data_IF_647690711909
#
_entry.id   IF_647690711909
#
_cell.length_a   1.000
_cell.length_b   1.000
_cell.length_c   1.000
_cell.angle_alpha   90.00
_cell.angle_beta   90.00
_cell.angle_gamma   90.00
#
_symmetry.space_group_name_H-M   'P 1'
#
loop_
_entity.id
_entity.type
_entity.pdbx_description
1 polymer ?
#
# COMPACT_ATOMS: atom_id res chain seq x y z
N UNK A 1 29.60 -11.05 -12.73
CA UNK A 1 28.66 -11.04 -12.15
C UNK A 1 26.85 -10.81 -12.90
N UNK A 2 25.92 -11.43 -13.20
CA UNK A 2 24.57 -11.80 -14.43
C UNK A 2 24.31 -11.17 -13.32
N UNK A 3 23.66 -9.70 -13.45
CA UNK A 3 22.21 -9.36 -12.57
C UNK A 3 21.18 -9.73 -13.84
N UNK A 4 20.50 -10.49 -12.58
CA UNK A 4 18.85 -11.43 -13.06
C UNK A 4 18.25 -10.04 -12.85
N UNK A 5 17.39 -9.68 -13.75
CA UNK A 5 16.46 -8.17 -13.66
C UNK A 5 15.66 -9.15 -13.01
N UNK A 6 14.13 -8.95 -11.89
CA UNK A 6 13.57 -9.20 -11.45
C UNK A 6 11.82 -9.33 -12.55
N UNK A 7 11.94 -10.15 -12.88
CA UNK A 7 11.06 -9.82 -13.68
C UNK A 7 9.48 -9.43 -13.14
N UNK A 8 8.76 -8.54 -14.22
CA UNK A 8 7.42 -7.62 -14.12
C UNK A 8 6.86 -8.61 -14.45
N UNK A 9 5.18 -9.15 -14.22
CA UNK A 9 4.68 -9.85 -14.51
C UNK A 9 2.82 -8.97 -13.90
N UNK A 10 2.51 -8.67 -15.19
CA UNK A 10 0.66 -8.35 -15.25
C UNK A 10 0.26 -9.78 -14.73
N UNK A 11 -0.40 -9.88 -13.74
CA UNK A 11 -0.96 -10.85 -13.20
C UNK A 11 -2.94 -9.97 -13.46
N UNK A 12 -3.84 -10.56 -14.04
CA UNK A 12 -5.13 -10.78 -14.22
C UNK A 12 -5.92 -12.35 -13.24
N UNK A 13 -6.64 -11.79 -12.58
CA UNK A 13 -7.39 -12.55 -11.69
C UNK A 13 -9.19 -12.53 -11.92
N UNK A 14 -9.52 -13.28 -12.28
CA UNK A 14 -11.26 -13.24 -11.91
C UNK A 14 -11.48 -13.25 -10.53
N UNK A 15 -12.08 -12.39 -10.19
CA UNK A 15 -12.48 -12.31 -8.65
C UNK A 15 -13.71 -12.41 -8.01
N UNK A 16 -14.58 -11.57 -9.16
CA UNK A 16 -16.27 -11.75 -9.16
C UNK A 16 -16.79 -11.90 -10.02
N UNK A 17 -17.70 -12.16 -10.65
CA UNK A 17 -18.58 -12.11 -11.57
C UNK A 17 -18.72 -11.21 -12.48
N UNK A 18 -17.79 -11.60 -13.79
CA UNK A 18 -17.46 -10.79 -14.98
C UNK A 18 -16.49 -9.35 -14.43
N UNK A 19 -15.86 -9.78 -13.29
CA UNK A 19 -15.10 -8.72 -13.01
C UNK A 19 -13.64 -9.45 -12.81
N UNK A 20 -12.30 -8.78 -13.27
CA UNK A 20 -11.31 -8.45 -13.27
C UNK A 20 -10.42 -7.54 -12.31
N UNK A 21 -9.33 -8.51 -11.34
CA UNK A 21 -8.74 -7.77 -10.66
C UNK A 21 -7.54 -7.67 -11.22
N UNK A 22 -6.38 -6.73 -11.92
CA UNK A 22 -5.35 -7.04 -12.27
C UNK A 22 -4.11 -6.28 -11.16
N UNK A 23 -3.16 -6.90 -11.10
CA UNK A 23 -2.01 -5.81 -10.61
C UNK A 23 -0.46 -6.83 -11.38
N UNK A 24 0.73 -5.75 -10.65
CA UNK A 24 1.45 -5.79 -11.37
C UNK A 24 2.18 -6.20 -10.15
N UNK A 25 2.82 -7.71 -10.17
CA UNK A 25 4.08 -8.66 -9.37
C UNK A 25 4.89 -8.59 -9.95
N UNK A 26 5.78 -8.05 -8.72
CA UNK A 26 7.85 -8.20 -8.53
C UNK A 26 7.77 -9.06 -7.77
N UNK A 27 8.59 -10.07 -8.20
CA UNK A 27 9.35 -10.86 -6.72
C UNK A 27 11.05 -11.01 -7.14
N UNK A 28 11.64 -11.49 -5.81
CA UNK A 28 13.23 -11.16 -5.72
C UNK A 28 13.63 -12.39 -7.23
N UNK A 29 15.01 -12.50 -7.63
CA UNK A 29 15.35 -13.08 -8.40
C UNK A 29 15.35 -14.66 -8.36
N UNK A 30 15.71 -15.02 -6.89
CA UNK A 30 15.09 -16.21 -5.88
C UNK A 30 13.88 -16.78 -6.27
N UNK A 31 12.75 -15.72 -6.60
CA UNK A 31 11.57 -16.33 -6.51
C UNK A 31 10.85 -16.61 -4.83
N UNK A 32 12.03 -16.63 -3.56
CA UNK A 32 11.90 -16.96 -2.48
C UNK A 32 11.61 -15.57 -1.30
N UNK A 33 10.56 -15.27 -1.50
CA UNK A 33 10.46 -13.94 -0.80
C UNK A 33 9.81 -14.94 0.68
N UNK A 34 10.72 -13.25 1.88
CA UNK A 34 10.02 -13.76 2.97
C UNK A 34 8.93 -13.44 3.28
N UNK A 35 8.21 -12.51 2.66
CA UNK A 35 6.51 -12.07 2.82
C UNK A 35 6.37 -11.31 1.23
N UNK A 36 5.26 -11.60 1.17
CA UNK A 36 4.34 -10.84 0.33
C UNK A 36 3.53 -9.14 0.73
N UNK A 37 4.05 -8.03 -0.10
CA UNK A 37 3.17 -6.59 0.18
C UNK A 37 2.15 -6.66 -1.12
N UNK A 38 1.08 -6.63 -0.40
CA UNK A 38 -0.23 -5.51 -1.34
C UNK A 38 -0.45 -4.27 -1.46
N UNK A 39 0.61 -3.58 -2.71
CA UNK A 39 0.43 -2.58 -2.20
C UNK A 39 -0.81 -1.39 -3.20
N UNK A 40 -1.19 -0.57 -2.22
CA UNK A 40 -2.75 -0.33 -2.57
C UNK A 40 -2.43 1.57 -2.87
N UNK A 41 -2.54 1.61 -4.15
CA UNK A 41 -1.87 3.15 -4.20
C UNK A 41 -3.46 3.86 -3.62
N UNK A 42 -2.56 5.53 -3.50
CA UNK A 42 -3.71 6.40 -3.42
C UNK A 42 -4.39 6.89 -4.93
N UNK A 43 -4.83 8.44 -4.30
CA UNK A 43 -5.85 9.03 -5.60
C UNK A 43 -6.94 8.02 -5.99
N UNK A 44 -6.94 7.51 -7.08
CA UNK A 44 -8.18 7.16 -7.20
C UNK A 44 -8.01 5.44 -7.38
N UNK A 45 -6.36 4.87 -6.89
CA UNK A 45 -6.73 3.84 -7.02
C UNK A 45 -6.20 2.79 -8.55
N UNK A 46 -6.56 4.08 -9.80
CA UNK A 46 -6.34 3.01 -10.96
C UNK A 46 -4.88 3.37 -11.56
N UNK A 47 -3.78 2.52 -11.55
CA UNK A 47 -2.63 2.58 -11.74
C UNK A 47 -2.34 2.70 -13.82
N UNK A 48 -3.98 2.46 -14.10
CA UNK A 48 -3.87 2.09 -15.51
C UNK A 48 -3.07 0.64 -16.39
N UNK A 49 -3.01 -0.12 -15.20
CA UNK A 49 -1.67 -1.21 -16.45
C UNK A 49 -2.25 -2.07 -17.00
N UNK A 50 -1.08 -2.36 -18.05
CA UNK A 50 -1.77 -2.58 -19.56
C UNK A 50 -0.32 -3.38 -20.26
N UNK A 51 -0.85 -3.78 -21.03
CA UNK A 51 0.72 -4.56 -22.13
C UNK A 51 0.52 -3.75 -23.15
N UNK A 52 1.27 -3.50 -23.71
CA UNK A 52 1.06 -2.64 -24.93
C UNK A 52 2.76 -2.66 -25.61
N UNK A 53 2.65 -3.36 -26.60
CA UNK A 53 3.79 -3.91 -27.45
C UNK A 53 4.85 -4.87 -27.05
N UNK A 54 4.23 -5.97 -26.07
CA UNK A 54 4.89 -6.77 -25.33
C UNK A 54 5.50 -5.89 -23.61
N UNK A 55 5.53 -4.33 -23.47
CA UNK A 55 5.92 -3.86 -22.23
C UNK A 55 4.68 -3.78 -21.86
N UNK A 56 4.89 -4.09 -19.62
CA UNK A 56 3.87 -3.66 -19.43
C UNK A 56 4.05 -1.94 -19.20
N UNK A 57 3.08 -1.60 -19.17
CA UNK A 57 2.57 0.18 -18.86
C UNK A 57 1.80 0.20 -17.68
N UNK A 58 2.17 1.28 -16.95
CA UNK A 58 1.23 1.72 -15.98
C UNK A 58 1.92 3.15 -15.38
N UNK A 59 1.15 4.18 -14.53
CA UNK A 59 1.43 5.28 -13.69
C UNK A 59 2.43 4.93 -12.68
N UNK A 60 3.27 5.68 -12.43
CA UNK A 60 4.25 5.44 -11.55
C UNK A 60 4.79 6.58 -10.88
N UNK A 61 3.56 7.58 -10.37
CA UNK A 61 3.89 8.92 -9.53
C UNK A 61 3.47 8.26 -8.32
N UNK A 62 2.92 7.67 -7.75
CA UNK A 62 2.29 7.28 -6.38
C UNK A 62 3.54 6.83 -5.84
N UNK A 63 3.73 6.97 -4.48
CA UNK A 63 4.63 6.33 -3.47
C UNK A 63 4.85 4.66 -3.60
N UNK A 64 4.00 4.07 -3.26
CA UNK A 64 4.06 2.60 -3.27
C UNK A 64 4.36 1.89 -4.97
N UNK A 65 3.68 2.87 -5.74
CA UNK A 65 4.05 1.95 -6.79
C UNK A 65 5.46 2.56 -7.51
N UNK A 66 6.20 3.50 -7.27
CA UNK A 66 7.82 4.04 -7.48
C UNK A 66 7.99 3.73 -6.72
N UNK A 67 8.08 3.26 -5.43
CA UNK A 67 9.18 2.29 -4.38
C UNK A 67 8.97 0.86 -4.38
N UNK A 68 7.97 0.20 -5.60
CA UNK A 68 7.46 -1.18 -4.98
C UNK A 68 9.34 -2.15 -5.58
N UNK A 69 10.28 -1.82 -6.17
CA UNK A 69 11.55 -2.17 -6.05
C UNK A 69 11.90 -2.20 -4.79
N UNK A 70 12.08 -1.11 -4.13
CA UNK A 70 12.65 -1.18 -2.27
C UNK A 70 12.20 -2.20 -1.71
N UNK A 71 10.97 -2.34 -1.93
CA UNK A 71 10.22 -3.83 -1.05
C UNK A 71 10.91 -4.90 -1.85
N UNK A 72 11.39 -5.10 -2.69
CA UNK A 72 11.93 -6.54 -3.33
C UNK A 72 13.40 -6.49 -3.27
N UNK A 73 13.84 -5.83 -3.34
CA UNK A 73 15.13 -5.21 -2.58
C UNK A 73 15.60 -5.61 -1.12
N UNK A 74 14.31 -5.35 -0.57
CA UNK A 74 14.14 -5.91 0.97
C UNK A 74 13.85 -7.65 1.08
N UNK A 75 13.62 -8.14 0.22
CA UNK A 75 13.60 -9.48 0.01
C UNK A 75 12.15 -10.11 0.37
N UNK A 76 11.45 -8.74 -0.35
CA UNK A 76 9.93 -9.08 -0.87
C UNK A 76 9.04 -9.49 -1.75
N UNK A 77 8.03 -10.08 -1.79
CA UNK A 77 7.26 -9.86 -3.25
C UNK A 77 6.38 -8.86 -3.46
N UNK A 78 6.36 -8.11 -4.15
CA UNK A 78 5.41 -6.70 -4.05
C UNK A 78 4.43 -7.38 -5.25
N UNK A 79 3.00 -6.81 -5.01
CA UNK A 79 1.86 -6.81 -6.05
C UNK A 79 1.02 -5.57 -5.81
N UNK A 80 1.58 -4.59 -6.92
CA UNK A 80 0.77 -3.51 -7.13
C UNK A 80 -0.37 -3.49 -7.74
N UNK A 81 -1.53 -3.26 -7.07
CA UNK A 81 -2.42 -3.39 -7.44
C UNK A 81 -2.99 -2.65 -8.23
N UNK A 82 -3.93 -2.54 -8.95
CA UNK A 82 -4.78 -1.53 -10.26
C UNK A 82 -6.50 -1.38 -9.73
N UNK A 83 -6.88 -0.64 -10.05
CA UNK A 83 -8.56 -0.73 -9.96
C UNK A 83 -9.16 -1.73 -10.95
N UNK A 84 -10.35 -2.67 -9.96
CA UNK A 84 -10.65 -3.58 -10.51
C UNK A 84 -11.15 -3.32 -11.97
N UNK A 85 -11.56 -3.96 -12.54
CA UNK A 85 -12.54 -3.69 -14.05
C UNK A 85 -14.04 -2.76 -13.97
N UNK A 86 -14.37 -3.01 -13.04
CA UNK A 86 -15.70 -2.26 -12.78
C UNK A 86 -15.54 -0.99 -12.16
N UNK A 87 -14.40 -0.66 -11.81
CA UNK A 87 -13.89 0.36 -11.09
C UNK A 87 -12.77 1.13 -11.85
N UNK A 88 -12.91 0.92 -12.97
CA UNK A 88 -11.00 1.40 -13.62
C UNK A 88 -11.22 2.89 -13.99
N UNK A 89 -11.98 3.44 -13.58
CA UNK A 89 -12.37 5.43 -13.61
C UNK A 89 -11.98 5.91 -12.45
N UNK A 90 -11.53 4.48 -10.93
CA UNK A 90 -11.04 5.10 -10.10
C UNK A 90 -12.30 4.74 -8.31
N UNK A 91 -11.50 4.17 -7.66
CA UNK A 91 -12.56 3.81 -6.45
C UNK A 91 -12.94 5.00 -5.62
N UNK A 92 -14.23 5.21 -5.27
CA UNK A 92 -14.71 5.87 -3.95
C UNK A 92 -14.68 5.13 -2.84
N UNK A 93 -14.44 5.79 -1.58
CA UNK A 93 -14.46 5.22 0.07
C UNK A 93 -15.19 4.15 0.39
N UNK A 94 -16.55 4.37 -0.44
CA UNK A 94 -17.16 3.10 -0.12
C UNK A 94 -17.08 1.83 -0.78
N UNK A 95 -16.60 1.97 -2.03
CA UNK A 95 -16.58 0.67 -2.39
C UNK A 95 -15.25 0.06 -1.50
N UNK A 96 -14.03 0.71 -1.33
CA UNK A 96 -12.65 0.88 -0.80
C UNK A 96 -13.08 0.20 0.36
N UNK A 97 -14.49 0.60 1.32
CA UNK A 97 -14.31 -0.15 2.60
C UNK A 97 -15.28 -1.55 2.02
N UNK A 98 -15.63 -1.58 0.99
CA UNK A 98 -17.14 -2.86 1.19
C UNK A 98 -16.55 -3.71 0.55
N UNK A 99 -17.45 -5.21 0.90
CA UNK A 99 -17.25 -6.37 0.82
C UNK A 99 -16.99 -7.09 -0.63
N UNK A 100 -16.99 -6.71 -1.53
CA UNK A 100 -16.51 -6.44 -3.52
C UNK A 100 -15.30 -6.08 -3.06
N UNK A 101 -14.69 -5.03 -2.85
CA UNK A 101 -13.13 -4.59 -2.74
C UNK A 101 -12.06 -5.81 -1.84
N UNK A 102 -12.81 -5.88 -0.65
CA UNK A 102 -12.11 -6.81 -0.14
C UNK A 102 -12.32 -8.31 -0.69
N UNK A 103 -13.67 -8.68 -1.23
CA UNK A 103 -13.22 -10.17 -2.28
C UNK A 103 -12.06 -10.02 -3.14
N UNK A 104 -11.94 -9.05 -4.28
CA UNK A 104 -10.82 -8.55 -5.05
C UNK A 104 -9.60 -9.05 -4.06
N UNK A 105 -9.49 -8.09 -2.89
CA UNK A 105 -8.02 -8.36 -2.05
C UNK A 105 -8.02 -9.61 -1.66
N UNK A 106 -9.00 -10.37 -1.18
CA UNK A 106 -9.09 -11.82 -0.84
C UNK A 106 -8.21 -13.17 -2.09
N UNK A 107 -8.95 -12.64 -3.09
CA UNK A 107 -8.23 -13.09 -4.28
C UNK A 107 -7.37 -13.32 -4.43
N UNK A 108 -6.72 -11.74 -4.92
CA UNK A 108 -4.74 -11.48 -4.60
C UNK A 108 -4.21 -12.00 -3.46
N UNK A 109 -4.67 -11.76 -2.29
CA UNK A 109 -3.97 -12.42 -0.92
C UNK A 109 -3.75 -14.00 -1.11
N UNK A 110 -4.98 -14.84 -1.81
CA UNK A 110 -4.86 -16.46 -2.07
C UNK A 110 -3.75 -16.75 -3.22
N UNK A 111 -3.54 -15.73 -4.17
CA UNK A 111 -3.32 -15.96 -5.16
C UNK A 111 -1.06 -16.05 -4.69
N UNK A 112 -0.87 -14.75 -3.94
CA UNK A 112 0.12 -14.23 -3.71
C UNK A 112 0.97 -15.92 -2.66
N UNK A 113 -0.19 -15.99 -1.99
CA UNK A 113 0.35 -17.37 -1.11
C UNK A 113 0.05 -18.91 -1.74
N UNK A 114 -0.56 -18.65 -2.99
CA UNK A 114 -0.42 -19.91 -3.65
C UNK A 114 0.62 -20.11 -4.38
N UNK A 115 1.43 -18.87 -4.86
CA UNK A 115 2.55 -18.69 -5.68
C UNK A 115 3.92 -18.65 -4.91
N UNK A 116 4.09 -18.36 -3.75
CA UNK A 116 5.16 -18.50 -2.60
C UNK A 116 5.03 -19.13 -1.49
N UNK A 117 4.52 -20.26 -1.88
CA UNK A 117 4.08 -21.75 -0.75
C UNK A 117 3.90 -20.76 0.78
N UNK A 118 2.63 -20.71 0.93
CA UNK A 118 1.85 -19.89 1.86
C UNK A 118 2.88 -18.53 2.75
N UNK A 119 3.63 -17.76 2.18
CA UNK A 119 4.33 -16.67 2.91
C UNK A 119 3.41 -15.25 3.42
N UNK A 120 3.69 -15.20 4.42
CA UNK A 120 2.78 -13.99 5.12
C UNK A 120 2.80 -12.88 4.06
N UNK A 121 1.14 -12.52 4.19
CA UNK A 121 0.61 -11.38 3.52
C UNK A 121 0.54 -10.24 4.19
N UNK A 122 1.43 -8.94 3.95
CA UNK A 122 1.18 -7.94 4.35
C UNK A 122 0.13 -6.49 2.93
N UNK A 123 -1.06 -6.43 3.74
CA UNK A 123 -1.32 -5.26 3.27
C UNK A 123 -0.71 -4.02 3.49
N UNK A 124 -0.61 -2.77 2.77
CA UNK A 124 0.25 -1.41 2.57
C UNK A 124 -0.57 -0.77 1.53
N UNK A 125 -0.60 0.45 2.46
CA UNK A 125 -1.89 1.26 1.85
C UNK A 125 -1.19 2.94 1.93
N UNK A 126 -1.26 3.63 0.88
CA UNK A 126 -0.64 4.80 1.11
C UNK A 126 -1.80 6.17 0.66
N UNK A 127 -2.20 7.29 1.49
CA UNK A 127 -3.34 7.98 1.45
C UNK A 127 -4.29 7.49 0.77
N UNK A 128 -5.37 7.73 0.20
CA UNK A 128 -7.06 6.70 -0.01
C UNK A 128 -6.57 5.37 -0.73
N UNK A 129 -5.81 5.10 -0.63
CA UNK A 129 -5.29 3.49 -0.60
C UNK A 129 -5.24 2.67 0.70
N UNK A 130 -5.16 3.84 2.15
CA UNK A 130 -5.20 3.15 3.18
C UNK A 130 -6.36 2.82 4.04
N UNK A 131 -7.37 3.53 2.51
CA UNK A 131 -9.17 3.42 3.05
C UNK A 131 -8.90 2.07 2.76
N UNK A 132 -8.46 1.79 1.47
CA UNK A 132 -8.74 0.04 1.11
C UNK A 132 -7.67 -1.00 2.01
N UNK A 133 -6.64 -0.37 2.43
CA UNK A 133 -5.62 -1.56 2.95
C UNK A 133 -6.74 -1.57 4.73
N UNK A 134 -7.28 -0.64 5.31
CA UNK A 134 -8.13 -0.58 6.78
C UNK A 134 -9.09 -1.55 6.62
N UNK A 135 -10.11 -1.07 5.25
CA UNK A 135 -11.45 -1.59 4.95
C UNK A 135 -10.97 -3.34 4.82
N UNK A 136 -10.07 -3.31 3.59
CA UNK A 136 -9.68 -5.09 3.21
C UNK A 136 -9.36 -5.71 4.48
N UNK A 137 -8.41 -5.09 5.50
CA UNK A 137 -8.17 -5.80 6.82
C UNK A 137 -9.24 -6.39 7.62
N UNK A 138 -10.14 -5.68 7.65
CA UNK A 138 -11.37 -5.86 8.73
C UNK A 138 -12.25 -7.10 8.56
N UNK A 139 -11.99 -7.43 6.69
CA UNK A 139 -12.73 -8.50 6.20
C UNK A 139 -11.91 -9.73 5.98
N UNK A 140 -10.77 -9.46 5.90
CA UNK A 140 -9.66 -10.97 6.06
C UNK A 140 -9.50 -11.02 6.89
N UNK A 141 -9.33 -10.31 8.24
CA UNK A 141 -8.89 -10.88 9.85
C UNK A 141 -7.37 -11.73 9.23
N UNK A 142 -7.28 -12.85 10.16
CA UNK A 142 -6.29 -13.79 9.46
C UNK A 142 -5.64 -14.00 8.80
N UNK A 143 -5.92 -13.70 7.63
CA UNK A 143 -5.73 -14.28 6.30
C UNK A 143 -4.94 -13.58 5.98
N UNK A 144 -4.47 -11.84 6.63
CA UNK A 144 -3.23 -11.24 6.37
C UNK A 144 -2.30 -11.19 7.61
N UNK A 145 -1.27 -10.86 7.00
CA UNK A 145 -0.08 -10.96 8.56
C UNK A 145 -0.09 -9.51 8.80
N UNK A 146 -0.34 -8.53 8.50
CA UNK A 146 -0.21 -7.35 9.07
C UNK A 146 -0.51 -6.14 7.92
N UNK A 147 -0.77 -4.74 8.62
CA UNK A 147 -1.20 -3.41 7.74
C UNK A 147 -0.34 -2.36 7.85
N UNK A 148 -0.08 -1.92 6.49
CA UNK A 148 1.04 -0.63 7.14
C UNK A 148 -0.09 0.35 6.40
N UNK A 149 -0.14 1.39 6.85
CA UNK A 149 -0.74 2.49 6.50
C UNK A 149 0.22 4.06 6.81
N UNK A 150 0.21 4.17 5.70
CA UNK A 150 0.82 5.42 4.80
C UNK A 150 0.73 6.23 4.84
N UNK A 151 0.62 7.74 5.60
CA UNK A 151 -0.07 9.18 4.94
C UNK A 151 -1.74 8.66 4.88
N UNK A 152 -2.10 8.64 6.18
CA UNK A 152 -3.43 7.54 6.15
C UNK A 152 -4.24 9.28 5.71
N UNK A 153 -5.41 8.39 5.32
CA UNK A 153 -6.50 10.01 4.75
C UNK A 153 -7.43 10.15 5.90
N UNK A 154 -7.07 10.48 7.10
CA UNK A 154 -7.92 9.96 8.49
C UNK A 154 -9.20 11.56 8.28
N UNK A 155 -8.67 12.56 7.36
CA UNK A 155 -9.90 13.91 7.29
C UNK A 155 -11.02 13.43 6.05
N UNK A 156 -12.07 13.19 5.88
CA UNK A 156 -12.31 13.09 5.12
C UNK A 156 -12.77 14.57 4.01
N UNK A 157 -12.91 14.34 2.47
CA UNK A 157 -12.77 15.16 1.45
C UNK A 157 -14.01 15.01 0.90
N UNK A 158 -14.11 15.82 -0.38
CA UNK A 158 -15.09 15.69 -1.18
C UNK A 158 -15.91 14.59 -1.77
N UNK A 159 -14.57 13.70 -1.82
CA UNK A 159 -14.80 12.14 -2.38
C UNK A 159 -14.95 11.36 -1.10
N UNK A 160 -14.70 11.50 -0.40
CA UNK A 160 -15.38 10.96 0.80
C UNK A 160 -15.32 10.91 1.86
N UNK A 161 -15.67 9.89 3.00
CA UNK A 161 -15.47 10.34 4.50
C UNK A 161 -14.02 10.06 4.77
N UNK A 162 -12.91 9.28 3.79
CA UNK A 162 -11.66 8.67 4.79
C UNK A 162 -11.98 7.85 5.59
N UNK A 163 -10.73 8.07 6.30
CA UNK A 163 -10.76 7.16 7.64
C UNK A 163 -11.33 7.69 9.23
N UNK A 164 -12.09 9.01 8.46
CA UNK A 164 -12.69 9.35 9.69
C UNK A 164 -14.18 8.48 10.34
N UNK A 165 -13.78 8.25 11.59
CA UNK A 165 -14.61 7.77 12.64
C UNK A 165 -14.62 6.02 12.44
N UNK A 166 -13.78 5.95 11.36
CA UNK A 166 -13.63 4.46 11.17
C UNK A 166 -13.11 3.42 12.50
N UNK A 167 -13.30 2.45 12.78
CA UNK A 167 -13.42 1.33 14.13
C UNK A 167 -12.08 0.39 13.53
N UNK A 168 -10.83 0.74 13.94
CA UNK A 168 -9.85 0.35 14.16
C UNK A 168 -9.50 -1.08 15.02
N UNK A 169 -10.66 -1.17 16.00
CA UNK A 169 -10.74 -2.24 16.90
C UNK A 169 -10.92 -3.52 15.95
N UNK A 170 -11.82 -3.64 14.68
CA UNK A 170 -12.42 -4.47 13.66
C UNK A 170 -10.97 -5.00 13.00
N UNK A 171 -9.72 -3.95 13.08
CA UNK A 171 -8.58 -4.68 12.38
C UNK A 171 -7.87 -6.15 13.18
N UNK A 172 -8.11 -7.08 13.13
CA UNK A 172 -7.40 -7.79 13.73
C UNK A 172 -5.75 -8.23 13.58
N UNK A 173 -5.20 -7.88 12.51
CA UNK A 173 -4.17 -7.87 12.28
C UNK A 173 -3.23 -6.85 12.95
N UNK A 174 -2.08 -7.16 12.98
CA UNK A 174 -0.76 -5.98 13.72
C UNK A 174 -0.80 -4.81 12.76
N UNK A 175 -0.88 -3.81 13.29
CA UNK A 175 -0.94 -2.32 12.45
C UNK A 175 0.70 -1.38 12.35
N UNK A 176 0.82 -1.07 11.70
CA UNK A 176 1.99 -0.22 11.50
C UNK A 176 1.36 1.21 11.04
N UNK A 177 1.45 2.36 11.47
CA UNK A 177 1.12 3.72 10.78
C UNK A 177 2.98 4.34 10.35
N UNK A 178 2.56 4.87 9.51
CA UNK A 178 4.08 5.94 9.01
C UNK A 178 3.45 6.90 8.29
N UNK A 179 3.60 8.07 9.44
CA UNK A 179 3.82 9.38 8.83
C UNK A 179 4.78 10.67 8.43
N UNK A 180 4.52 11.29 7.55
CA UNK A 180 5.58 11.96 7.30
C UNK A 180 5.58 13.32 8.50
N UNK A 181 5.57 14.23 9.17
CA UNK A 181 5.86 15.24 10.30
C UNK A 181 5.02 16.33 9.37
N UNK A 182 6.01 16.57 8.32
CA UNK A 182 6.06 18.23 7.34
C UNK A 182 5.02 17.82 6.07
N UNK A 183 4.23 16.72 6.55
CA UNK A 183 2.80 16.27 5.66
C UNK A 183 1.80 17.30 5.75
N UNK A 184 1.83 18.17 4.75
CA UNK A 184 0.97 19.29 4.67
C UNK A 184 -0.85 19.68 3.59
N UNK A 185 -0.91 18.58 3.35
CA UNK A 185 -2.13 17.38 2.93
C UNK A 185 -3.09 17.12 4.25
N UNK A 186 -4.22 18.66 4.05
CA UNK A 186 -5.18 18.76 4.89
C UNK A 186 -6.04 17.26 5.31
N UNK A 187 -5.93 16.47 4.38
CA UNK A 187 -6.38 14.82 4.76
C UNK A 187 -5.88 14.17 5.51
N UNK A 188 -4.56 14.35 5.88
CA UNK A 188 -3.27 13.44 6.55
C UNK A 188 -2.92 13.69 7.61
N UNK A 189 -3.33 14.53 8.38
CA UNK A 189 -2.82 15.53 9.40
C UNK A 189 -2.08 14.60 9.96
N UNK A 190 -0.73 15.11 10.36
CA UNK A 190 0.44 14.35 11.24
C UNK A 190 -0.17 14.19 12.87
N UNK A 191 -0.64 14.83 12.90
CA UNK A 191 -1.19 14.97 14.63
C UNK A 191 -2.37 14.15 14.90
N UNK A 192 -3.09 13.94 13.61
CA UNK A 192 -4.22 12.79 13.99
C UNK A 192 -3.17 11.23 14.26
N UNK A 193 -2.74 11.05 13.09
CA UNK A 193 -1.76 10.02 13.22
C UNK A 193 -1.21 9.89 14.48
N UNK A 194 -1.00 10.43 15.22
CA UNK A 194 -0.45 10.61 16.53
C UNK A 194 -1.39 9.99 17.66
N UNK A 195 -2.67 10.80 17.54
CA UNK A 195 -4.02 10.55 18.01
C UNK A 195 -4.02 8.79 18.34
N UNK A 196 -4.30 8.44 17.12
CA UNK A 196 -5.01 7.12 16.71
C UNK A 196 -3.86 6.19 17.20
N UNK A 197 -2.08 6.33 16.66
CA UNK A 197 -1.17 5.43 17.27
C UNK A 197 -1.51 5.57 18.55
N UNK A 198 -1.58 6.57 19.48
CA UNK A 198 -1.83 6.49 20.92
C UNK A 198 -3.04 5.94 21.40
N UNK A 199 -4.39 5.80 20.86
CA UNK A 199 -5.30 5.24 21.26
C UNK A 199 -5.40 4.02 20.81
N UNK A 200 -4.98 3.22 19.78
CA UNK A 200 -4.82 2.42 19.44
C UNK A 200 -3.71 1.53 20.37
N UNK A 201 -2.64 2.05 20.84
CA UNK A 201 -1.21 1.27 20.88
C UNK A 201 -0.56 1.05 19.63
N UNK A 202 -0.78 1.42 18.31
CA UNK A 202 -0.29 1.21 16.95
C UNK A 202 1.62 1.60 17.07
N UNK A 203 2.24 1.17 17.00
CA UNK A 203 3.70 1.68 16.46
C UNK A 203 3.47 2.97 15.28
N UNK A 204 4.67 3.99 15.51
CA UNK A 204 4.08 4.82 14.52
C UNK A 204 5.58 5.05 13.95
N UNK A 205 5.88 4.92 12.90
CA UNK A 205 6.65 5.44 11.95
C UNK A 205 7.08 7.39 11.68
N UNK A 206 8.07 8.17 12.19
CA UNK A 206 7.42 9.54 12.10
C UNK A 206 8.57 10.22 10.85
N UNK A 207 8.48 10.63 9.48
CA UNK A 207 9.58 10.62 9.06
C UNK A 207 9.43 12.17 8.94
N UNK A 208 10.57 12.76 8.84
CA UNK A 208 11.24 13.94 8.42
C UNK A 208 12.04 14.41 7.31
N UNK A 209 12.44 15.73 6.87
CA UNK A 209 13.22 16.19 6.07
C UNK A 209 12.57 15.56 4.50
N UNK A 210 13.75 15.25 3.57
CA UNK A 210 13.92 15.22 2.65
C UNK A 210 13.47 16.16 1.22
N UNK A 211 13.24 15.98 0.15
CA UNK A 211 13.16 17.37 -1.18
C UNK A 211 12.42 18.17 -0.91
N UNK A 212 12.56 19.06 -1.51
CA UNK A 212 11.24 20.41 -1.47
C UNK A 212 9.76 19.56 -2.55
N UNK A 213 8.68 20.08 -2.05
CA UNK A 213 7.85 19.51 -3.03
C UNK A 213 8.07 20.28 -4.34
N UNK A 214 7.50 19.37 -5.37
CA UNK A 214 7.65 19.22 -7.00
C UNK A 214 6.04 19.17 -7.34
N UNK A 215 5.15 19.19 -6.49
CA UNK A 215 3.59 18.59 -6.89
C UNK A 215 3.15 19.25 -5.10
N UNK A 216 1.91 19.55 -5.53
CA UNK A 216 0.51 19.75 -4.79
C UNK A 216 1.06 18.87 -3.25
N UNK A 217 0.51 19.93 -1.89
CA UNK A 217 0.46 19.09 -0.86
C UNK A 217 0.19 17.63 -0.80
N UNK A 218 -0.82 17.44 -1.27
CA UNK A 218 -1.99 16.16 -1.22
C UNK A 218 -1.07 15.20 -2.61
N UNK A 219 -0.27 15.47 -3.06
CA UNK A 219 0.50 14.55 -4.27
C UNK A 219 1.63 13.72 -3.77
N UNK A 220 1.64 13.21 -4.60
CA UNK A 220 2.60 12.24 -4.97
C UNK A 220 4.47 12.81 -4.33
N UNK A 221 4.40 13.85 -5.13
CA UNK A 221 5.76 14.62 -4.95
C UNK A 221 5.82 15.49 -4.19
N UNK A 222 5.77 15.03 -3.23
CA UNK A 222 5.71 16.25 -1.54
C UNK A 222 5.98 15.53 -0.44
N UNK A 223 6.10 16.11 0.86
CA UNK A 223 6.24 15.39 1.68
C UNK A 223 5.14 14.18 1.86
N UNK A 224 3.81 14.30 1.57
CA UNK A 224 2.46 13.68 1.70
C UNK A 224 3.49 12.32 0.75
N UNK A 225 4.50 12.20 0.05
CA UNK A 225 4.75 11.08 -0.83
C UNK A 225 5.61 10.54 0.00
N UNK A 226 6.36 11.08 0.42
CA UNK A 226 7.81 10.43 0.85
C UNK A 226 8.89 11.28 0.11
N UNK A 227 8.85 12.10 -0.48
CA UNK A 227 9.75 12.55 -1.33
C UNK A 227 11.01 13.10 -1.24
N UNK A 228 12.05 12.29 -1.69
CA UNK A 228 13.57 12.12 -1.16
C UNK A 228 13.71 11.30 0.44
N UNK A 229 12.60 10.48 0.69
CA UNK A 229 12.68 9.93 1.78
C UNK A 229 12.13 8.40 1.62
N UNK A 230 11.97 8.01 0.27
CA UNK A 230 11.10 6.77 -0.50
C UNK A 230 11.81 5.47 0.03
N UNK A 231 13.26 5.44 0.07
CA UNK A 231 13.98 4.32 0.37
C UNK A 231 14.12 3.82 2.18
N UNK A 232 14.26 4.80 2.75
CA UNK A 232 14.83 4.90 4.01
C UNK A 232 13.17 4.31 4.75
N UNK A 233 12.27 4.54 4.03
CA UNK A 233 10.62 4.83 4.80
C UNK A 233 10.33 3.26 4.29
N UNK A 234 10.65 3.19 2.89
CA UNK A 234 10.45 1.39 2.64
C UNK A 234 11.17 0.39 3.57
N UNK A 235 12.29 0.70 3.62
CA UNK A 235 13.47 0.11 4.34
C UNK A 235 13.05 -0.39 6.04
N UNK A 236 12.53 0.70 6.70
CA UNK A 236 11.74 0.77 7.80
C UNK A 236 10.61 -0.08 8.09
N UNK A 237 9.65 -0.09 6.85
CA UNK A 237 8.38 -1.15 6.87
C UNK A 237 8.52 -2.38 6.63
N UNK A 238 10.06 -2.60 5.84
CA UNK A 238 10.46 -3.91 5.72
C UNK A 238 10.98 -4.28 7.09
N UNK A 239 11.80 -4.02 7.36
CA UNK A 239 11.97 -3.81 8.75
C UNK A 239 11.30 -4.51 10.24
N UNK A 240 9.84 -3.75 9.24
CA UNK A 240 9.01 -4.26 10.92
C UNK A 240 8.16 -5.79 10.30
N UNK A 241 7.74 -5.49 9.06
CA UNK A 241 7.29 -6.79 7.89
C UNK A 241 8.38 -8.10 8.35
N UNK A 242 9.48 -7.78 8.26
CA UNK A 242 10.41 -8.86 8.88
C UNK A 242 10.99 -8.70 10.58
N UNK A 243 10.14 -8.64 11.04
CA UNK A 243 10.28 -8.90 12.75
C UNK A 243 11.76 -7.66 12.89
N UNK A 244 12.56 -7.32 12.11
CA UNK A 244 13.69 -6.60 12.59
C UNK A 244 13.58 -5.18 13.61
N UNK A 245 14.78 -5.08 13.83
CA UNK A 245 14.62 -3.46 14.44
C UNK A 245 14.41 -2.22 13.48
N UNK A 246 13.64 -1.32 13.55
CA UNK A 246 13.69 -0.26 12.71
C UNK A 246 13.61 1.10 13.42
N UNK A 247 13.39 2.51 12.76
CA UNK A 247 14.10 3.29 13.68
C UNK A 247 12.02 4.32 13.71
N UNK A 248 12.02 4.89 15.19
CA UNK A 248 10.66 5.02 15.05
C UNK A 248 10.47 6.62 14.32
N UNK A 249 11.70 7.47 14.09
CA UNK A 249 12.03 8.17 13.53
C UNK A 249 12.65 8.25 12.87
N UNK A 250 12.84 8.79 11.18
CA UNK A 250 13.36 9.10 9.84
C UNK A 250 14.08 10.01 9.65
N UNK A 251 15.19 10.73 9.68
CA UNK A 251 15.61 12.38 9.57
C UNK A 251 16.02 12.78 8.49
#
# INVERSE_FOLDING_TARGET
>A
MSCTVSGQELVNLSTRDGVTQSFLLVAPPSNKPAAAVVLLPGGSGAIRLRRDGGEIKFQNGNFLVRSRMSFVDGGLAAAVIDAPSDESRGMNDVFRLGEKHAADMAAVVAELKKRFDNVPVYLVGTSRGTISAAGAATHLGDKVAGVVLTSSLFVGSRAGGGLSGFDYAKIKAPVLLVHHVEDSCRSTPYQEAQRIAGAQRYPLISVKGGEPARSDPCEALSAHGYLGREKVTVDAIVNWILKKPYPATIE
#
